data_IF_235157959181
#
_entry.id   IF_235157959181
#
_cell.length_a   1.000
_cell.length_b   1.000
_cell.length_c   1.000
_cell.angle_alpha   90.00
_cell.angle_beta   90.00
_cell.angle_gamma   90.00
#
_symmetry.space_group_name_H-M   'P 1'
#
loop_
_entity.id
_entity.type
_entity.pdbx_description
1 polymer ?
#
# COMPACT_ATOMS: atom_id res chain seq x y z
N UNK A 1 -4.81 5.76 -0.77
CA UNK A 1 -5.63 4.62 -0.72
C UNK A 1 -4.34 3.32 -0.64
N UNK A 2 -4.71 2.53 0.31
CA UNK A 2 -3.99 1.20 0.38
C UNK A 2 -5.05 0.33 0.68
N UNK A 3 -4.74 -0.66 -0.27
CA UNK A 3 -5.42 -2.36 -0.11
C UNK A 3 -4.97 -2.69 1.27
N UNK A 4 -5.52 -3.91 1.58
CA UNK A 4 -4.92 -5.07 2.48
C UNK A 4 -4.07 -5.57 2.11
N UNK A 5 -3.02 -5.65 2.99
CA UNK A 5 -1.44 -6.43 2.80
C UNK A 5 -1.67 -8.23 2.63
N UNK A 6 -1.58 -8.42 1.46
CA UNK A 6 -1.40 -9.76 1.20
C UNK A 6 -0.06 -10.60 1.38
N UNK A 7 0.08 -11.24 2.21
CA UNK A 7 1.22 -11.92 2.56
C UNK A 7 1.34 -13.09 1.69
N UNK A 8 2.35 -13.78 0.87
CA UNK A 8 2.52 -14.72 -0.05
C UNK A 8 3.78 -14.60 -0.58
N UNK A 9 4.15 -15.92 -1.39
CA UNK A 9 5.51 -16.33 -1.88
C UNK A 9 5.56 -15.34 -3.10
N UNK A 10 7.18 -14.47 -3.27
CA UNK A 10 7.46 -13.94 -4.33
C UNK A 10 8.74 -14.96 -4.84
N UNK A 11 8.45 -15.06 -6.28
CA UNK A 11 9.59 -16.13 -7.08
C UNK A 11 10.15 -15.60 -8.37
N UNK A 12 11.30 -15.68 -8.25
CA UNK A 12 12.25 -16.00 -9.11
C UNK A 12 13.38 -16.53 -9.52
N UNK A 13 12.60 -17.51 -10.49
CA UNK A 13 13.18 -18.70 -11.06
C UNK A 13 13.33 -19.93 -9.61
N UNK A 14 14.66 -19.75 -9.49
CA UNK A 14 14.98 -20.94 -8.22
C UNK A 14 14.65 -20.13 -7.00
N UNK A 15 14.38 -18.88 -6.59
CA UNK A 15 14.53 -17.93 -6.11
C UNK A 15 13.00 -17.84 -5.36
N UNK A 16 13.04 -18.13 -4.30
CA UNK A 16 11.65 -17.58 -3.35
C UNK A 16 11.67 -17.02 -1.94
N UNK A 17 10.70 -15.97 -1.69
CA UNK A 17 11.14 -15.45 -0.73
C UNK A 17 9.94 -15.23 0.05
N UNK A 18 9.54 -15.03 1.39
CA UNK A 18 7.73 -15.06 2.00
C UNK A 18 8.07 -13.83 1.62
N UNK A 19 6.88 -12.90 1.61
CA UNK A 19 6.95 -11.29 1.84
C UNK A 19 5.63 -10.68 1.72
N UNK A 20 5.43 -9.70 2.04
CA UNK A 20 3.88 -9.10 1.90
C UNK A 20 3.72 -8.02 0.93
N UNK A 21 3.17 -8.06 -0.14
CA UNK A 21 2.39 -7.04 -1.24
C UNK A 21 1.33 -6.10 -0.86
N UNK A 22 1.57 -4.95 -0.84
CA UNK A 22 0.47 -3.91 -0.50
C UNK A 22 0.21 -2.77 -1.82
N UNK A 23 -1.26 -3.19 -2.02
CA UNK A 23 -2.09 -1.98 -2.76
C UNK A 23 -1.89 -1.04 -2.38
N UNK A 24 -1.04 0.24 -3.11
CA UNK A 24 -1.32 1.32 -2.28
C UNK A 24 -0.92 2.30 -4.28
N UNK A 25 -1.19 3.60 -3.90
CA UNK A 25 -1.53 4.63 -4.89
C UNK A 25 -0.08 5.12 -4.79
N UNK A 26 0.99 6.16 -5.69
CA UNK A 26 1.68 7.44 -5.25
C UNK A 26 2.13 7.97 -4.12
N UNK A 27 0.61 8.57 -3.93
CA UNK A 27 0.96 8.98 -2.04
C UNK A 27 1.14 8.49 -1.12
N UNK A 28 1.49 6.98 -1.04
CA UNK A 28 2.14 5.80 -0.14
C UNK A 28 3.29 6.25 0.29
N UNK A 29 4.38 6.90 -1.14
CA UNK A 29 5.38 6.80 -0.95
C UNK A 29 5.13 7.97 0.27
N UNK A 30 5.00 9.19 0.05
CA UNK A 30 5.32 10.64 0.31
C UNK A 30 4.62 10.28 2.25
N UNK A 31 3.23 9.81 2.22
CA UNK A 31 2.90 9.36 3.82
C UNK A 31 3.69 8.39 4.68
N UNK A 32 4.48 7.26 4.43
CA UNK A 32 5.34 6.52 4.91
C UNK A 32 6.56 7.11 4.74
N UNK A 33 7.21 8.11 4.06
CA UNK A 33 8.71 8.57 4.13
C UNK A 33 9.35 7.80 3.09
N UNK A 34 8.85 6.64 2.00
CA UNK A 34 9.69 6.24 1.59
C UNK A 34 10.29 7.00 0.32
N UNK A 35 11.06 6.50 -0.06
CA UNK A 35 11.75 6.92 -1.02
C UNK A 35 12.51 5.50 -2.43
N UNK A 36 12.55 5.70 -3.67
CA UNK A 36 12.99 5.07 -4.90
C UNK A 36 14.19 5.33 -4.87
N UNK A 37 14.86 4.33 -5.04
CA UNK A 37 16.98 4.39 -5.39
C UNK A 37 16.79 4.43 -6.31
N UNK A 38 16.25 2.92 -7.20
CA UNK A 38 16.59 2.54 -8.94
C UNK A 38 15.03 2.47 -9.06
N UNK A 39 14.84 2.88 -10.70
CA UNK A 39 13.69 3.25 -11.40
C UNK A 39 12.87 3.89 -11.11
N UNK A 40 11.69 3.60 -11.12
CA UNK A 40 10.15 4.87 -10.85
C UNK A 40 9.27 3.94 -9.87
N UNK A 41 8.64 5.28 -9.65
CA UNK A 41 7.33 4.37 -8.61
C UNK A 41 6.35 4.47 -9.94
N UNK A 42 5.33 3.45 -10.00
CA UNK A 42 3.95 3.31 -10.78
C UNK A 42 3.31 4.57 -11.11
N UNK A 43 2.91 4.44 -12.28
CA UNK A 43 1.86 5.77 -12.43
C UNK A 43 0.57 5.77 -12.39
N UNK A 44 -0.27 7.10 -12.46
CA UNK A 44 -1.61 6.59 -12.42
C UNK A 44 -2.30 6.21 -13.56
N UNK A 45 -1.53 5.68 -14.64
CA UNK A 45 -2.07 5.09 -15.57
C UNK A 45 -2.03 4.05 -15.28
N UNK A 46 -0.56 3.05 -14.81
CA UNK A 46 -0.63 2.05 -14.50
C UNK A 46 -1.63 1.36 -13.49
N UNK A 47 -1.89 2.43 -12.35
CA UNK A 47 -3.59 1.97 -11.29
C UNK A 47 -4.64 2.04 -12.20
N UNK A 48 -4.75 2.94 -13.06
CA UNK A 48 -6.66 3.17 -14.19
C UNK A 48 -6.24 1.80 -14.30
N UNK A 49 -5.38 1.18 -15.23
CA UNK A 49 -5.26 -0.17 -16.03
C UNK A 49 -5.02 -1.11 -14.88
N UNK A 50 -4.77 -0.98 -14.14
CA UNK A 50 -4.80 -2.51 -12.99
C UNK A 50 -3.38 -3.16 -13.52
N UNK A 51 -2.71 -2.26 -14.20
CA UNK A 51 -1.24 -3.26 -14.25
C UNK A 51 -0.53 -4.05 -13.57
N UNK A 52 0.29 -5.10 -13.79
CA UNK A 52 0.89 -5.82 -12.85
C UNK A 52 2.67 -5.06 -13.04
N UNK A 53 2.59 -4.41 -12.63
CA UNK A 53 4.07 -3.78 -11.99
C UNK A 53 4.15 -3.63 -10.60
N UNK A 54 5.33 -4.05 -9.96
CA UNK A 54 5.51 -3.41 -8.90
C UNK A 54 6.73 -2.66 -8.18
N UNK A 55 6.87 -2.27 -6.79
CA UNK A 55 8.21 -1.60 -6.49
C UNK A 55 8.61 -2.27 -5.72
N UNK A 56 9.45 -2.85 -5.34
CA UNK A 56 10.61 -3.99 -4.57
C UNK A 56 11.19 -3.18 -3.09
N UNK A 57 10.92 -4.03 -2.16
CA UNK A 57 11.91 -2.80 -1.08
C UNK A 57 13.34 -4.11 -1.37
N UNK A 58 14.01 -3.62 -0.54
CA UNK A 58 15.83 -3.98 -0.34
C UNK A 58 15.95 -5.27 -0.09
N UNK A 59 15.55 -6.07 0.93
CA UNK A 59 15.20 -7.32 1.39
C UNK A 59 14.67 -8.17 0.33
N UNK A 60 13.46 -7.96 -0.27
CA UNK A 60 12.99 -8.57 -1.33
C UNK A 60 14.44 -9.01 -2.71
N UNK A 61 15.16 -7.61 -2.93
CA UNK A 61 15.67 -7.56 -4.06
C UNK A 61 16.93 -8.28 -3.88
N UNK A 62 17.33 -8.50 -2.84
CA UNK A 62 18.74 -9.44 -1.91
C UNK A 62 17.98 -10.95 -2.28
N UNK A 63 17.17 -10.99 -1.35
CA UNK A 63 16.54 -12.53 -1.40
C UNK A 63 16.47 -12.91 -2.87
N UNK A 64 15.90 -12.59 -4.11
CA UNK A 64 15.33 -12.93 -5.01
C UNK A 64 16.47 -12.57 -6.16
N UNK A 65 17.74 -11.48 -6.11
CA UNK A 65 18.59 -11.44 -6.95
C UNK A 65 19.93 -11.40 -6.20
N UNK A 66 20.09 -12.81 -5.79
CA UNK A 66 21.38 -12.97 -4.50
C UNK A 66 22.53 -12.71 -5.82
N UNK A 67 22.39 -12.71 -6.80
CA UNK A 67 24.03 -12.47 -8.00
C UNK A 67 24.14 -11.22 -8.55
N UNK A 68 23.07 -10.18 -7.61
CA UNK A 68 23.52 -8.59 -7.84
C UNK A 68 23.19 -7.73 -9.02
N UNK A 69 22.21 -8.99 -9.84
CA UNK A 69 21.80 -8.51 -10.92
C UNK A 69 20.37 -7.23 -10.98
N UNK A 70 20.46 -6.38 -11.68
CA UNK A 70 19.48 -5.49 -11.93
C UNK A 70 18.14 -5.84 -11.91
N UNK A 71 17.61 -5.88 -10.53
CA UNK A 71 16.03 -6.30 -10.85
C UNK A 71 15.14 -5.29 -11.32
N UNK A 72 15.38 -3.89 -12.07
CA UNK A 72 14.49 -3.28 -12.22
C UNK A 72 14.00 -3.76 -14.08
N UNK A 73 12.96 -3.76 -14.27
CA UNK A 73 12.60 -4.52 -15.82
C UNK A 73 12.64 -5.91 -15.57
N UNK A 74 12.58 -6.26 -14.56
CA UNK A 74 12.58 -8.44 -14.26
C UNK A 74 11.54 -8.39 -13.74
N UNK A 75 10.97 -9.74 -13.96
CA UNK A 75 9.54 -10.27 -13.71
C UNK A 75 9.77 -10.96 -12.72
N UNK A 76 8.40 -11.04 -11.45
CA UNK A 76 8.84 -11.93 -10.26
C UNK A 76 7.66 -12.43 -10.27
N UNK A 77 7.51 -13.43 -9.66
CA UNK A 77 5.75 -13.74 -9.47
C UNK A 77 5.19 -13.44 -7.41
N UNK A 78 4.37 -13.13 -7.37
CA UNK A 78 3.47 -13.29 -6.58
C UNK A 78 2.97 -14.94 -6.43
N UNK A 79 3.04 -15.62 -5.67
CA UNK A 79 2.58 -16.33 -6.21
C UNK A 79 2.46 -17.53 -7.33
N UNK A 80 0.97 -16.89 -8.33
CA UNK A 80 0.93 -17.62 -9.58
C UNK A 80 0.91 -16.38 -10.55
N UNK A 81 0.94 -14.71 -10.05
CA UNK A 81 0.57 -13.83 -10.93
C UNK A 81 2.04 -13.44 -10.89
N UNK A 82 2.16 -12.99 -12.24
CA UNK A 82 3.15 -12.11 -12.70
C UNK A 82 3.31 -10.61 -12.42
N UNK A 83 4.06 -9.75 -11.87
CA UNK A 83 4.82 -8.37 -11.55
C UNK A 83 5.71 -8.27 -12.26
N UNK A 84 6.05 -7.32 -13.20
CA UNK A 84 7.15 -6.23 -13.54
C UNK A 84 7.80 -5.36 -12.09
N UNK A 85 8.83 -5.45 -12.04
CA UNK A 85 9.80 -4.37 -11.06
C UNK A 85 9.93 -3.22 -12.22
N UNK A 86 9.44 -1.90 -11.56
CA UNK A 86 9.58 -0.93 -12.01
C UNK A 86 10.43 -0.28 -11.49
N UNK A 87 10.57 -0.49 -10.35
CA UNK A 87 11.11 0.34 -9.16
C UNK A 87 12.03 -0.68 -7.78
N UNK A 88 12.88 0.00 -7.27
CA UNK A 88 13.30 -0.75 -5.83
C UNK A 88 13.17 0.41 -4.92
N UNK A 89 12.59 0.22 -3.46
CA UNK A 89 12.80 1.21 -2.80
C UNK A 89 14.54 1.33 -1.77
N UNK A 90 14.61 2.49 -1.66
CA UNK A 90 15.52 2.86 -0.67
C UNK A 90 15.86 2.38 0.59
N UNK A 91 16.76 1.87 1.16
CA UNK A 91 16.84 1.02 2.34
C UNK A 91 16.57 1.55 3.21
N UNK A 92 15.59 1.24 4.76
CA UNK A 92 15.58 1.87 6.00
C UNK A 92 15.80 1.13 7.09
N UNK A 93 16.31 -0.06 6.92
CA UNK A 93 16.76 -1.42 7.43
C UNK A 93 15.55 -1.32 8.45
N UNK A 94 16.16 -2.12 9.95
CA UNK A 94 15.08 -2.12 11.24
C UNK A 94 14.46 -0.97 12.02
N UNK A 95 13.40 -1.24 12.08
CA UNK A 95 12.39 -0.26 13.14
C UNK A 95 12.71 -0.16 14.61
N UNK A 96 12.46 0.38 15.23
CA UNK A 96 12.82 0.12 17.08
C UNK A 96 12.09 -0.85 17.27
N UNK A 97 11.15 -1.53 17.00
CA UNK A 97 10.70 -2.84 17.56
C UNK A 97 11.25 -4.07 16.50
N UNK A 98 12.57 -3.91 16.17
CA UNK A 98 13.30 -4.95 15.42
C UNK A 98 12.39 -4.97 13.76
N UNK A 99 11.16 -4.32 13.31
CA UNK A 99 10.79 -4.94 12.22
C UNK A 99 11.46 -5.02 10.86
N UNK A 100 11.84 -5.26 10.19
CA UNK A 100 12.65 -4.99 8.53
C UNK A 100 11.49 -4.49 8.09
N UNK A 101 11.78 -3.17 7.91
CA UNK A 101 11.22 -1.96 6.93
C UNK A 101 11.25 -2.19 5.49
N UNK A 102 12.49 -2.88 5.27
CA UNK A 102 12.74 -3.17 3.62
C UNK A 102 12.07 -4.87 3.33
N UNK A 103 10.99 -5.47 3.98
CA UNK A 103 10.64 -6.55 3.41
C UNK A 103 8.88 -6.20 3.16
N UNK A 104 9.10 -5.83 1.90
CA UNK A 104 7.62 -5.16 1.24
C UNK A 104 7.69 -5.37 -0.04
N UNK A 105 6.40 -5.48 -0.71
CA UNK A 105 6.78 -5.14 -2.20
C UNK A 105 5.18 -4.13 -2.34
N UNK A 106 5.60 -2.99 -2.88
CA UNK A 106 4.19 -2.61 -3.68
C UNK A 106 3.52 -2.28 -5.03
N UNK A 107 1.99 -2.36 -4.94
CA UNK A 107 1.76 -2.58 -6.48
C UNK A 107 0.47 -1.63 -6.37
N UNK A 108 0.18 -1.51 -7.57
CA UNK A 108 -0.86 -0.49 -8.37
C UNK A 108 -2.37 -1.22 -7.07
N UNK A 109 -2.96 -0.29 -5.98
CA UNK A 109 -4.03 -0.73 -5.02
C UNK A 109 -5.30 -1.82 -6.31
N UNK A 110 -5.20 -1.45 -7.17
CA UNK A 110 -6.54 -1.92 -8.29
C UNK A 110 -6.19 -3.38 -8.48
N UNK A 111 -4.61 -2.92 -8.85
CA UNK A 111 -4.16 -4.47 -9.37
C UNK A 111 -4.21 -5.40 -8.38
N UNK A 112 -3.89 -5.39 -7.16
CA UNK A 112 -4.16 -6.23 -6.10
C UNK A 112 -5.47 -6.54 -5.61
N UNK A 113 -6.70 -5.54 -5.70
CA UNK A 113 -7.74 -5.52 -5.20
C UNK A 113 -8.71 -6.79 -6.44
N UNK A 114 -8.12 -6.78 -7.47
CA UNK A 114 -8.51 -7.09 -8.71
C UNK A 114 -8.02 -8.63 -8.90
N UNK A 115 -6.76 -8.81 -8.87
CA UNK A 115 -6.16 -10.00 -8.89
C UNK A 115 -5.78 -10.84 -7.48
N UNK A 116 -5.37 -10.57 -6.39
CA UNK A 116 -5.41 -10.70 -5.58
C UNK A 116 -6.14 -11.35 -4.51
N UNK A 117 -7.25 -10.05 -3.97
CA UNK A 117 -8.40 -10.32 -3.31
C UNK A 117 -9.62 -10.45 -3.94
N UNK A 118 -9.49 -10.07 -4.99
CA UNK A 118 -10.57 -10.41 -5.51
C UNK A 118 -11.67 -9.45 -5.22
N UNK A 119 -11.70 -8.29 -4.49
CA UNK A 119 -12.65 -7.83 -4.06
C UNK A 119 -13.10 -5.96 -4.75
N UNK A 120 -14.12 -5.32 -4.22
CA UNK A 120 -14.37 -3.87 -4.76
C UNK A 120 -14.32 -2.74 -4.40
N UNK A 121 -13.73 -2.87 -2.86
CA UNK A 121 -14.20 -1.83 -2.13
C UNK A 121 -12.63 -1.93 -1.23
N UNK A 122 -12.13 -0.49 -0.98
CA UNK A 122 -11.05 -0.46 -0.66
C UNK A 122 -11.20 -0.47 1.29
N UNK A 123 -10.27 -1.48 1.28
CA UNK A 123 -10.28 -1.70 3.19
C UNK A 123 -9.45 -0.58 3.75
N UNK A 124 -8.96 0.21 3.54
CA UNK A 124 -8.00 1.35 4.49
C UNK A 124 -7.54 2.74 3.36
N UNK A 125 -7.81 3.92 3.86
CA UNK A 125 -7.49 4.64 3.52
C UNK A 125 -6.35 5.31 4.54
N UNK A 126 -5.15 5.79 4.26
CA UNK A 126 -4.37 6.73 4.77
C UNK A 126 -4.13 8.14 4.35
N UNK A 127 -4.34 8.83 5.34
CA UNK A 127 -3.92 10.64 4.98
C UNK A 127 -2.78 11.00 5.81
N UNK A 128 -2.39 11.93 5.65
CA UNK A 128 -2.04 12.69 6.24
C UNK A 128 -1.80 14.11 6.84
N UNK A 129 -1.92 14.74 8.04
CA UNK A 129 -2.10 16.27 7.92
C UNK A 129 -0.84 17.25 8.12
N UNK A 130 -1.35 18.40 7.55
CA UNK A 130 0.23 18.91 7.38
C UNK A 130 0.59 19.44 8.60
N UNK A 131 0.10 19.17 9.80
CA UNK A 131 0.71 19.34 10.87
C UNK A 131 -0.46 18.34 12.17
N UNK A 132 0.63 18.31 13.25
CA UNK A 132 0.05 17.33 14.49
C UNK A 132 -1.35 18.34 15.18
N UNK A 133 -1.01 19.67 14.77
CA UNK A 133 -2.12 20.33 15.24
C UNK A 133 -3.45 20.30 14.47
N UNK A 134 -3.30 19.56 13.30
CA UNK A 134 -4.47 20.08 12.88
C UNK A 134 -5.56 18.38 12.33
N UNK A 135 -4.55 17.49 13.38
CA UNK A 135 -5.04 16.37 13.28
C UNK A 135 -6.65 15.85 13.30
N UNK A 136 -7.12 16.66 14.81
CA UNK A 136 -8.60 16.18 14.86
C UNK A 136 -9.43 16.95 13.66
N UNK A 137 -9.12 18.04 13.06
CA UNK A 137 -9.65 18.49 12.28
C UNK A 137 -9.77 17.77 11.42
N UNK A 138 -8.99 17.37 10.68
CA UNK A 138 -8.21 16.21 9.64
C UNK A 138 -9.55 15.34 9.94
N UNK A 139 -9.59 14.52 10.89
CA UNK A 139 -10.29 13.26 11.70
C UNK A 139 -11.51 13.64 11.37
N UNK A 140 -12.18 15.19 11.85
CA UNK A 140 -13.78 15.43 11.81
C UNK A 140 -13.92 15.43 10.22
N UNK A 141 -13.06 16.03 9.90
CA UNK A 141 -13.65 16.29 8.04
C UNK A 141 -13.64 14.51 7.44
N UNK A 142 -12.72 13.70 7.59
CA UNK A 142 -12.79 12.99 7.02
C UNK A 142 -13.92 11.53 7.43
N UNK A 143 -14.47 11.94 8.79
CA UNK A 143 -15.77 11.52 9.57
C UNK A 143 -16.53 11.91 8.60
N UNK A 144 -17.02 13.27 8.26
CA UNK A 144 -18.20 13.71 7.69
C UNK A 144 -17.84 13.54 6.81
N UNK A 145 -16.99 13.30 5.34
CA UNK A 145 -16.68 12.90 4.37
C UNK A 145 -17.26 11.38 4.03
N UNK A 146 -16.75 10.77 4.95
CA UNK A 146 -17.45 9.10 4.65
C UNK A 146 -18.61 9.17 5.38
N UNK A 147 -19.24 9.45 6.11
CA UNK A 147 -20.84 9.36 6.66
C UNK A 147 -21.35 9.89 5.27
N UNK A 148 -21.28 10.70 4.74
CA UNK A 148 -21.83 11.55 3.18
C UNK A 148 -21.60 10.44 2.25
N UNK A 149 -20.29 10.12 2.02
CA UNK A 149 -20.35 9.10 0.72
C UNK A 149 -20.96 7.65 1.33
N UNK A 150 -20.93 7.07 2.36
CA UNK A 150 -21.70 6.00 3.18
C UNK A 150 -23.01 6.09 3.25
N UNK A 151 -23.66 7.57 2.79
CA UNK A 151 -25.02 7.40 3.43
C UNK A 151 -25.85 7.40 4.87
N UNK A 152 -24.77 7.25 5.71
CA UNK A 152 -25.11 7.84 6.88
C UNK A 152 -26.20 8.82 7.45
N UNK A 153 -26.68 8.70 7.90
CA UNK A 153 -27.57 9.71 8.68
C UNK A 153 -26.50 10.12 9.95
N UNK A 154 -26.93 11.47 10.04
CA UNK A 154 -26.41 11.88 11.67
C UNK A 154 -27.41 11.91 12.58
N UNK A 155 -27.22 11.86 13.92
CA UNK A 155 -27.91 12.39 14.86
C UNK A 155 -28.24 13.44 15.37
N UNK A 156 -29.81 13.21 15.31
CA UNK A 156 -30.34 14.43 15.41
C UNK A 156 -30.93 14.40 17.23
N UNK A 157 -32.15 15.37 17.51
CA UNK A 157 -32.64 15.80 18.93
C UNK A 157 -33.09 14.37 19.13
N UNK A 158 -33.79 14.00 17.98
CA UNK A 158 -35.32 13.03 18.15
C UNK A 158 -34.99 11.49 17.95
N UNK A 159 -33.59 10.68 16.80
CA UNK A 159 -33.70 9.78 16.71
C UNK A 159 -31.66 9.53 16.68
N UNK A 160 -32.12 8.69 17.06
CA UNK A 160 -29.83 7.51 16.90
C UNK A 160 -29.82 8.05 15.37
N UNK A 161 -28.51 8.49 15.33
CA UNK A 161 -27.50 8.33 14.11
C UNK A 161 -27.34 7.45 13.67
N UNK A 162 -27.11 6.95 12.33
CA UNK A 162 -26.08 5.44 12.07
C UNK A 162 -24.80 5.82 12.65
N UNK A 163 -24.81 4.06 13.41
CA UNK A 163 -23.26 3.89 13.71
C UNK A 163 -21.97 3.62 12.14
N UNK A 164 -20.90 4.57 12.74
CA UNK A 164 -20.17 4.58 11.57
C UNK A 164 -19.65 3.16 11.32
N UNK A 165 -19.63 2.69 10.13
CA UNK A 165 -19.03 1.56 9.49
C UNK A 165 -17.88 1.35 9.06
N UNK A 166 -17.10 2.72 9.38
CA UNK A 166 -15.44 2.42 9.13
C UNK A 166 -14.95 3.37 10.87
N UNK A 167 -13.95 2.92 10.58
CA UNK A 167 -12.93 3.17 11.60
C UNK A 167 -11.84 4.14 11.50
N UNK A 168 -11.88 4.98 12.36
CA UNK A 168 -10.14 6.06 12.04
C UNK A 168 -9.49 5.83 13.28
N UNK A 169 -8.33 5.67 13.06
CA UNK A 169 -7.44 5.20 13.86
C UNK A 169 -6.32 6.59 13.30
N UNK A 170 -5.67 7.27 14.41
CA UNK A 170 -4.66 7.98 14.60
C UNK A 170 -3.52 7.52 15.09
N UNK A 171 -2.49 7.49 13.98
CA UNK A 171 -1.35 7.34 14.07
C UNK A 171 -0.08 8.60 14.20
N UNK A 172 0.74 8.80 15.48
CA UNK A 172 1.59 10.21 15.94
C UNK A 172 2.73 9.69 15.99
#
# INVERSE_FOLDING_TARGET
MSGAPSSGQFINGNNNTPSTIYGVNQDYLTIRKLDVEDGEMFSDEDIKSSAKVCVVGKTVVDNLFPDESDPVGKVIRFNTIPFRIVGVLKSKGYNSMGMDQDDLVLAPYSAVMKRILAITYVQSISCSALTEDLTDKATEEITSILRSQHKLKDATDDFEGDEDDFNIGVVV
#
